data_IF_413974947396
#
_entry.id   IF_413974947396
#
_cell.length_a   1.000
_cell.length_b   1.000
_cell.length_c   1.000
_cell.angle_alpha   90.00
_cell.angle_beta   90.00
_cell.angle_gamma   90.00
#
_symmetry.space_group_name_H-M   'P 1'
#
loop_
_entity.id
_entity.type
_entity.pdbx_description
1 polymer ?
#
# COMPACT_ATOMS: atom_id res chain seq x y z
N UNK A 1 3.43 -3.41 -4.00
CA UNK A 1 2.26 -3.39 -5.40
C UNK A 1 2.81 -3.19 -6.94
N UNK A 2 4.03 -2.51 -6.85
CA UNK A 2 4.71 -2.10 -8.11
C UNK A 2 5.42 -3.09 -8.90
N UNK A 3 5.46 -3.90 -8.30
CA UNK A 3 6.37 -5.45 -8.99
C UNK A 3 5.25 -6.33 -9.04
N UNK A 4 4.16 -6.23 -8.77
CA UNK A 4 3.15 -7.28 -8.76
C UNK A 4 2.38 -6.33 -10.78
N UNK A 5 2.75 -5.77 -11.39
CA UNK A 5 2.74 -5.70 -12.63
C UNK A 5 3.03 -5.08 -13.56
N UNK A 6 2.87 -6.23 -14.35
CA UNK A 6 3.46 -6.47 -15.89
C UNK A 6 4.27 -4.88 -16.43
N UNK A 7 5.15 -4.98 -17.01
CA UNK A 7 5.62 -3.43 -18.37
C UNK A 7 5.09 -4.68 -19.57
N UNK A 8 4.88 -3.81 -20.43
CA UNK A 8 4.59 -4.06 -21.75
C UNK A 8 5.74 -4.69 -22.29
N UNK A 9 6.24 -5.36 -22.93
CA UNK A 9 7.15 -5.48 -23.53
C UNK A 9 7.82 -4.98 -24.21
N UNK A 10 7.57 -3.74 -25.01
CA UNK A 10 8.10 -2.78 -25.77
C UNK A 10 8.56 -1.54 -24.91
N UNK A 11 7.81 -1.93 -23.40
CA UNK A 11 8.16 -0.73 -22.74
C UNK A 11 9.27 -0.87 -21.86
N UNK A 12 9.49 -2.70 -22.15
CA UNK A 12 11.44 -3.26 -20.80
C UNK A 12 11.96 -2.52 -20.86
N UNK A 13 12.37 -2.02 -22.36
CA UNK A 13 13.86 -1.41 -22.49
C UNK A 13 14.24 0.05 -22.47
N UNK A 14 13.16 0.67 -21.76
CA UNK A 14 13.43 1.87 -21.09
C UNK A 14 13.52 1.98 -19.74
N UNK A 15 13.19 0.88 -19.49
CA UNK A 15 14.10 0.34 -17.63
C UNK A 15 15.22 -0.46 -17.41
N UNK A 16 16.18 -0.38 -18.45
CA UNK A 16 17.54 -0.66 -18.30
C UNK A 16 18.71 -0.55 -17.37
N UNK A 17 19.37 -0.80 -16.74
CA UNK A 17 19.85 -0.70 -15.14
C UNK A 17 21.28 -1.30 -15.78
N UNK A 18 22.61 -1.18 -15.72
CA UNK A 18 23.96 -1.60 -15.50
C UNK A 18 24.15 -1.89 -13.77
N UNK A 19 25.09 -3.45 -14.08
CA UNK A 19 25.26 -3.97 -12.53
C UNK A 19 26.61 -4.57 -12.83
N UNK A 20 27.61 -4.28 -12.15
CA UNK A 20 28.83 -4.54 -11.43
C UNK A 20 28.94 -4.94 -10.47
N UNK A 21 29.83 -5.61 -10.45
CA UNK A 21 30.68 -6.00 -8.83
C UNK A 21 31.98 -5.39 -8.61
N UNK A 22 32.09 -4.26 -8.06
CA UNK A 22 33.13 -3.79 -7.70
C UNK A 22 34.46 -4.04 -7.57
N UNK A 23 34.59 -5.73 -6.95
CA UNK A 23 35.46 -6.11 -6.84
C UNK A 23 35.99 -7.46 -7.58
N UNK A 24 35.18 -7.47 -8.55
CA UNK A 24 35.11 -8.53 -9.90
C UNK A 24 36.28 -7.78 -11.11
N UNK A 25 36.34 -8.59 -11.68
CA UNK A 25 37.03 -8.82 -13.09
C UNK A 25 35.78 -8.90 -14.23
N UNK A 26 34.52 -9.40 -13.73
CA UNK A 26 33.57 -9.82 -14.84
C UNK A 26 32.89 -8.48 -16.00
N UNK A 27 32.79 -8.61 -16.43
CA UNK A 27 32.03 -7.31 -17.18
C UNK A 27 30.68 -7.00 -16.74
N UNK A 28 29.92 -5.29 -17.10
CA UNK A 28 29.25 -5.20 -16.77
C UNK A 28 27.67 -5.77 -17.50
N UNK A 29 27.47 -6.13 -16.84
CA UNK A 29 25.54 -7.08 -16.85
C UNK A 29 24.83 -5.58 -17.17
N UNK A 30 23.96 -6.10 -18.02
CA UNK A 30 22.66 -5.54 -18.48
C UNK A 30 21.57 -5.91 -18.13
N UNK A 31 20.68 -5.38 -17.06
CA UNK A 31 19.36 -5.73 -16.77
C UNK A 31 18.23 -4.92 -17.54
N UNK A 32 17.24 -5.43 -17.27
CA UNK A 32 15.54 -4.69 -17.45
C UNK A 32 14.65 -5.03 -16.86
N UNK A 33 13.72 -3.96 -16.33
CA UNK A 33 12.66 -4.72 -15.10
C UNK A 33 11.25 -5.61 -16.71
N UNK A 34 10.90 -6.17 -15.74
CA UNK A 34 9.42 -7.39 -16.62
C UNK A 34 8.63 -6.33 -15.39
N UNK A 35 8.67 -5.62 -14.88
CA UNK A 35 7.61 -5.04 -14.03
C UNK A 35 7.81 -3.74 -13.62
N UNK A 36 7.03 -3.23 -13.46
CA UNK A 36 6.91 -1.29 -13.10
C UNK A 36 7.92 -1.23 -11.99
N UNK A 37 8.57 -0.68 -11.89
CA UNK A 37 10.12 -0.80 -10.56
C UNK A 37 9.91 1.09 -10.34
N UNK A 38 10.36 0.97 -8.86
CA UNK A 38 10.47 2.00 -8.16
C UNK A 38 11.19 3.40 -8.92
N UNK A 39 10.95 4.34 -8.87
CA UNK A 39 11.92 5.53 -9.48
C UNK A 39 11.32 5.99 -10.85
N UNK A 40 10.08 5.40 -11.32
CA UNK A 40 9.88 6.11 -12.57
C UNK A 40 9.05 6.55 -12.22
N UNK A 41 8.97 7.68 -12.67
CA UNK A 41 7.83 9.46 -13.00
C UNK A 41 6.17 8.75 -12.95
N UNK A 42 6.39 7.65 -13.90
CA UNK A 42 4.70 7.26 -14.18
C UNK A 42 4.67 5.94 -13.22
N UNK A 43 4.94 5.40 -12.62
CA UNK A 43 4.93 3.97 -11.50
C UNK A 43 4.35 4.42 -10.48
N UNK A 44 3.92 5.63 -10.11
CA UNK A 44 1.99 5.74 -9.11
C UNK A 44 1.16 5.56 -10.27
N UNK A 45 1.40 6.55 -11.44
CA UNK A 45 0.04 6.59 -12.16
C UNK A 45 -0.12 5.20 -12.53
N UNK A 46 0.74 4.19 -13.22
CA UNK A 46 0.32 3.20 -13.36
C UNK A 46 -0.14 2.07 -12.46
N UNK A 47 0.33 1.96 -11.25
CA UNK A 47 -0.13 1.34 -10.32
C UNK A 47 -1.70 1.71 -9.83
N UNK A 48 -1.80 2.76 -9.59
CA UNK A 48 -2.92 3.14 -9.66
C UNK A 48 -4.43 2.72 -10.58
N UNK A 49 -3.20 2.99 -11.96
CA UNK A 49 -4.87 2.70 -13.27
C UNK A 49 -4.83 1.01 -13.20
N UNK A 50 -4.32 0.52 -12.81
CA UNK A 50 -3.90 -1.31 -12.56
C UNK A 50 -5.13 -1.15 -11.30
N UNK A 51 -4.93 -0.72 -9.97
CA UNK A 51 -5.76 -1.57 -9.01
C UNK A 51 -7.19 -0.76 -9.54
N UNK A 52 -7.43 0.46 -9.64
CA UNK A 52 -8.76 1.27 -10.27
C UNK A 52 -9.21 0.12 -11.46
N UNK A 53 -8.52 0.02 -12.63
CA UNK A 53 -9.34 -0.93 -13.19
C UNK A 53 -9.30 -2.11 -12.86
N UNK A 54 -8.74 -3.39 -12.11
CA UNK A 54 -9.42 -4.11 -11.36
C UNK A 54 -10.43 -4.18 -10.59
N UNK A 55 -10.64 -2.82 -9.87
CA UNK A 55 -12.28 -2.54 -9.20
C UNK A 55 -13.19 -2.32 -10.30
N UNK A 56 -13.22 -2.07 -10.91
CA UNK A 56 -13.93 -1.68 -11.58
C UNK A 56 -14.83 -2.98 -12.79
N UNK A 57 -13.45 -3.98 -12.83
CA UNK A 57 -14.05 -4.92 -13.69
C UNK A 57 -14.38 -6.30 -12.68
N UNK A 58 -13.84 -6.17 -11.72
CA UNK A 58 -14.72 -7.08 -10.61
C UNK A 58 -15.18 -6.77 -9.56
N UNK A 59 -16.53 -6.16 -10.12
CA UNK A 59 -17.38 -5.41 -8.95
C UNK A 59 -18.35 -6.74 -8.33
N UNK A 60 -18.49 -7.54 -8.84
CA UNK A 60 -19.52 -8.54 -8.54
C UNK A 60 -18.71 -9.14 -6.91
N UNK A 61 -19.54 -8.89 -5.92
CA UNK A 61 -19.94 -9.71 -4.74
C UNK A 61 -18.94 -8.54 -3.98
N UNK A 62 -18.32 -7.55 -4.12
CA UNK A 62 -17.53 -7.09 -3.24
C UNK A 62 -18.19 -5.56 -3.04
N UNK A 63 -18.91 -5.02 -3.31
CA UNK A 63 -19.56 -3.46 -3.37
C UNK A 63 -18.70 -2.59 -2.79
N UNK A 64 -18.70 -3.01 -1.00
CA UNK A 64 -17.87 -1.81 -0.13
C UNK A 64 -16.72 -1.99 -0.39
N UNK A 65 -15.80 -3.19 -0.56
CA UNK A 65 -14.11 -3.40 -1.25
C UNK A 65 -14.11 -2.59 -2.23
N UNK A 66 -15.01 -2.90 -3.35
CA UNK A 66 -14.57 -1.82 -4.75
C UNK A 66 -14.89 -0.26 -4.50
N UNK A 67 -15.75 0.19 -3.85
CA UNK A 67 -15.78 1.37 -3.25
C UNK A 67 -14.74 2.10 -2.38
N UNK A 68 -14.46 1.47 -1.58
CA UNK A 68 -13.10 1.75 -1.06
C UNK A 68 -11.45 2.07 -1.56
N UNK A 69 -11.87 1.28 -2.61
CA UNK A 69 -10.35 0.99 -3.51
C UNK A 69 -10.55 1.97 -4.46
N UNK A 70 -11.29 2.77 -5.06
CA UNK A 70 -11.87 3.38 -6.06
C UNK A 70 -11.81 4.97 -5.17
N UNK A 71 -12.10 5.45 -3.82
CA UNK A 71 -12.43 6.10 -3.09
C UNK A 71 -11.10 6.75 -2.21
N UNK A 72 -10.17 5.85 -1.41
CA UNK A 72 -9.86 5.55 -0.42
C UNK A 72 -8.77 5.08 -0.25
N UNK A 73 -8.10 4.69 -1.79
CA UNK A 73 -6.50 4.21 -1.63
C UNK A 73 -5.57 5.16 -2.14
N UNK A 74 -4.78 5.14 -1.48
CA UNK A 74 -3.51 6.60 -1.54
C UNK A 74 -2.59 5.55 -2.07
N UNK A 75 -1.66 5.48 -3.09
CA UNK A 75 -0.69 4.47 -3.93
C UNK A 75 -0.78 3.31 -3.04
N UNK A 76 0.41 2.72 -2.18
CA UNK A 76 0.42 2.01 -1.46
C UNK A 76 -0.75 1.85 0.06
N UNK A 77 -1.52 2.63 0.34
CA UNK A 77 -1.95 2.62 1.48
C UNK A 77 -3.55 2.72 0.81
N UNK A 78 -4.62 2.06 2.02
CA UNK A 78 -5.85 2.52 1.64
C UNK A 78 -6.09 2.81 3.44
N UNK A 79 -6.98 3.70 3.79
CA UNK A 79 -7.46 4.60 4.88
C UNK A 79 -8.88 5.05 4.58
N UNK A 80 -9.73 4.10 5.49
CA UNK A 80 -11.32 4.36 5.48
C UNK A 80 -11.96 4.53 6.80
N UNK A 81 -13.50 5.22 6.81
CA UNK A 81 -14.04 5.75 8.28
C UNK A 81 -15.45 4.14 8.02
N UNK A 82 -15.77 3.80 8.65
CA UNK A 82 -17.52 3.12 8.56
C UNK A 82 -17.23 3.22 10.45
N UNK A 83 -18.89 3.47 10.29
CA UNK A 83 -19.72 3.42 11.26
C UNK A 83 -19.76 2.27 12.09
N UNK A 84 -19.98 0.90 11.39
CA UNK A 84 -20.25 -0.18 12.47
C UNK A 84 -19.33 -1.47 12.00
N UNK A 85 -19.46 -1.98 12.96
CA UNK A 85 -18.36 -2.65 13.47
C UNK A 85 -18.37 -3.93 11.94
N UNK A 86 -19.57 -4.32 11.77
CA UNK A 86 -20.15 -5.08 10.97
C UNK A 86 -20.01 -4.58 9.89
N UNK A 87 -19.65 -3.72 9.08
CA UNK A 87 -19.57 -3.48 7.88
C UNK A 87 -18.01 -3.10 7.71
N UNK A 88 -17.40 -2.68 8.97
CA UNK A 88 -15.82 -2.74 8.91
C UNK A 88 -15.05 -4.23 8.56
N UNK A 89 -15.57 -5.03 9.25
CA UNK A 89 -15.32 -6.40 9.25
C UNK A 89 -15.50 -7.10 7.43
N UNK A 90 -16.89 -7.09 7.13
CA UNK A 90 -17.25 -7.39 5.77
C UNK A 90 -16.38 -6.30 4.71
N UNK A 91 -16.27 -5.07 4.63
CA UNK A 91 -15.45 -4.17 4.15
C UNK A 91 -13.77 -4.29 3.95
N UNK A 92 -13.18 -5.38 4.90
CA UNK A 92 -12.24 -5.59 5.40
C UNK A 92 -11.57 -7.27 4.25
N UNK A 93 -13.21 -8.14 4.40
CA UNK A 93 -13.13 -8.99 3.50
C UNK A 93 -12.89 -9.44 2.49
N UNK A 94 -14.23 -7.85 2.27
CA UNK A 94 -13.93 -7.58 0.59
C UNK A 94 -13.30 -7.09 -0.29
N UNK A 95 -12.35 -6.46 0.36
CA UNK A 95 -11.67 -5.13 0.39
C UNK A 95 -9.67 -6.87 -0.03
N UNK A 96 -9.82 -7.70 1.20
CA UNK A 96 -8.89 -8.60 1.29
C UNK A 96 -8.73 -9.89 -0.23
N UNK A 97 -10.39 -9.96 -0.39
CA UNK A 97 -10.77 -10.59 -2.14
C UNK A 97 -10.18 -9.95 -3.02
N UNK A 98 -10.70 -9.26 -2.93
CA UNK A 98 -10.59 -8.15 -4.64
C UNK A 98 -9.22 -7.81 -4.71
N UNK A 99 -8.47 -7.36 -3.70
CA UNK A 99 -6.89 -7.05 -4.06
C UNK A 99 -6.54 -8.47 -4.69
N UNK A 100 -6.40 -9.87 -3.89
CA UNK A 100 -6.22 -10.79 -4.07
C UNK A 100 -6.64 -11.83 -5.61
N UNK A 101 -7.97 -10.70 -5.95
CA UNK A 101 -8.59 -11.26 -7.23
C UNK A 101 -7.27 -9.98 -8.15
N UNK A 102 -6.67 -9.32 -7.97
CA UNK A 102 -5.56 -8.54 -8.46
C UNK A 102 -4.29 -8.76 -8.38
N UNK A 103 -3.99 -10.01 -7.27
CA UNK A 103 -2.71 -10.24 -7.47
C UNK A 103 -2.13 -9.39 -6.13
N UNK A 104 -2.85 -8.25 -5.99
CA UNK A 104 -1.73 -7.77 -4.73
C UNK A 104 -2.63 -8.15 -3.27
N UNK A 105 -1.71 -8.36 -2.31
CA UNK A 105 -1.98 -8.59 -0.94
C UNK A 105 -1.74 -7.19 -0.05
N UNK A 106 -2.93 -6.85 0.58
CA UNK A 106 -3.10 -6.03 2.16
C UNK A 106 -2.69 -6.71 3.08
N UNK A 107 -1.38 -6.00 3.41
CA UNK A 107 -0.85 -6.40 4.77
C UNK A 107 -0.50 -4.82 5.93
N UNK A 108 -0.30 -5.37 7.43
CA UNK A 108 -0.36 -3.92 7.84
C UNK A 108 -1.54 -3.60 8.40
N UNK A 109 -2.88 -4.56 8.69
CA UNK A 109 -3.79 -3.88 9.03
C UNK A 109 -3.77 -3.05 10.74
N UNK A 110 -4.40 -2.24 10.55
CA UNK A 110 -4.58 -1.64 12.03
C UNK A 110 -5.87 -0.48 12.39
N UNK A 111 -6.29 -1.23 13.41
CA UNK A 111 -7.83 -0.13 13.64
C UNK A 111 -7.70 0.27 14.84
N UNK A 112 -8.49 1.04 15.96
CA UNK A 112 -9.18 1.37 17.03
C UNK A 112 -9.60 0.16 17.43
N UNK A 113 -10.46 -0.74 17.02
CA UNK A 113 -11.20 -1.80 16.99
C UNK A 113 -10.61 -3.11 16.71
N UNK A 114 -9.61 -3.49 17.46
CA UNK A 114 -9.11 -5.35 16.85
C UNK A 114 -10.08 -6.12 16.49
N UNK A 115 -11.62 -6.41 16.92
CA UNK A 115 -12.69 -6.88 16.34
C UNK A 115 -12.57 -7.23 15.10
N UNK A 116 -12.25 -6.10 14.28
CA UNK A 116 -12.47 -6.07 12.88
C UNK A 116 -11.72 -7.05 12.02
N UNK A 117 -10.35 -7.63 12.77
CA UNK A 117 -9.34 -8.30 12.37
C UNK A 117 -9.58 -9.75 12.49
N UNK A 118 -10.44 -10.20 12.91
CA UNK A 118 -10.80 -11.52 13.57
C UNK A 118 -10.79 -12.94 12.87
N UNK A 119 -10.74 -12.20 11.44
CA UNK A 119 -10.54 -13.32 10.21
C UNK A 119 -9.32 -13.08 9.42
N UNK A 120 -8.49 -12.30 9.76
CA UNK A 120 -7.15 -11.94 9.28
C UNK A 120 -5.93 -12.85 9.89
N UNK A 121 -5.19 -13.08 9.08
CA UNK A 121 -4.00 -14.07 9.71
C UNK A 121 -3.05 -13.03 10.51
N UNK A 122 -2.73 -13.51 11.52
CA UNK A 122 -1.91 -12.21 12.47
C UNK A 122 -0.35 -12.10 11.69
N UNK A 123 -0.53 -12.60 10.94
CA UNK A 123 0.99 -12.17 9.90
C UNK A 123 0.83 -10.45 8.98
N UNK A 124 -0.51 -10.74 8.76
CA UNK A 124 -1.29 -9.37 7.75
C UNK A 124 -1.28 -7.82 8.95
N UNK A 125 -1.14 -8.26 10.56
CA UNK A 125 -1.18 -7.41 11.43
C UNK A 125 -0.13 -6.78 11.79
N UNK A 126 -0.51 -5.19 11.82
CA UNK A 126 0.93 -4.62 12.74
C UNK A 126 1.31 -5.20 13.86
N UNK A 127 2.49 -5.74 14.05
CA UNK A 127 3.06 -6.46 15.22
C UNK A 127 3.10 -5.26 16.24
N UNK A 128 2.17 -5.74 17.00
CA UNK A 128 2.05 -4.82 18.16
C UNK A 128 3.50 -4.57 19.26
N UNK A 129 4.22 -3.39 19.01
CA UNK A 129 5.76 -3.27 19.36
C UNK A 129 5.17 -1.93 20.33
N UNK A 130 4.12 -2.17 21.64
CA UNK A 130 3.68 -1.59 22.76
C UNK A 130 3.18 -0.44 22.52
N UNK A 131 3.03 0.30 21.64
CA UNK A 131 2.19 1.74 21.67
C UNK A 131 1.53 1.49 20.42
N UNK A 132 0.10 1.76 20.90
CA UNK A 132 -0.94 2.19 20.03
C UNK A 132 -1.42 3.13 19.00
N UNK A 133 0.08 3.73 18.26
CA UNK A 133 0.53 4.44 17.53
C UNK A 133 0.66 3.97 16.16
N UNK A 134 0.12 4.01 14.95
CA UNK A 134 0.07 4.22 14.09
C UNK A 134 0.63 4.99 13.11
N UNK A 135 1.72 5.33 12.09
CA UNK A 135 1.86 6.09 10.98
C UNK A 135 1.04 5.90 9.88
N UNK A 136 0.65 6.41 9.87
CA UNK A 136 -0.07 6.43 8.02
C UNK A 136 -0.19 8.07 6.66
N UNK A 137 0.13 7.79 5.88
CA UNK A 137 0.61 9.31 5.01
C UNK A 137 1.24 10.26 5.84
N UNK A 138 1.87 9.98 6.82
CA UNK A 138 3.10 11.00 7.40
C UNK A 138 2.14 11.61 9.15
N UNK A 139 1.31 10.90 8.91
CA UNK A 139 0.63 11.48 10.43
C UNK A 139 0.39 10.32 11.32
N UNK A 140 0.74 10.60 12.70
CA UNK A 140 0.44 9.79 14.16
C UNK A 140 -0.96 9.70 13.83
N UNK A 141 -1.45 8.51 14.34
CA UNK A 141 -2.60 8.13 14.64
C UNK A 141 -2.52 7.40 15.72
N UNK A 142 -3.08 8.07 17.31
CA UNK A 142 -3.33 7.27 18.25
C UNK A 142 -4.74 6.27 18.41
N UNK A 143 -4.56 4.67 18.32
CA UNK A 143 -5.62 3.88 18.13
C UNK A 143 -6.27 4.25 19.41
N UNK A 144 -6.02 3.94 20.51
CA UNK A 144 -6.54 4.04 22.12
C UNK A 144 -7.13 5.28 22.33
N UNK A 145 -7.17 6.43 21.92
CA UNK A 145 -7.56 7.52 21.38
C UNK A 145 -8.62 8.22 20.63
N UNK A 146 -8.09 7.12 19.62
CA UNK A 146 -8.84 7.88 18.10
C UNK A 146 -8.43 8.76 17.71
N UNK A 147 -7.47 9.68 18.12
CA UNK A 147 -6.67 10.93 17.69
C UNK A 147 -5.57 10.95 16.78
N UNK A 148 -5.41 12.13 15.72
CA UNK A 148 -4.75 11.88 15.03
C UNK A 148 -3.48 13.34 15.45
N UNK A 149 -2.34 12.88 15.54
CA UNK A 149 -1.61 13.89 15.96
C UNK A 149 -0.69 14.47 14.86
N UNK A 150 -0.45 15.46 14.61
CA UNK A 150 0.41 16.06 14.00
C UNK A 150 1.61 16.90 15.16
N UNK A 151 2.48 16.75 14.74
CA UNK A 151 3.60 17.30 15.26
C UNK A 151 4.26 18.72 14.18
N UNK A 152 4.41 19.93 15.35
CA UNK A 152 4.62 21.03 14.46
C UNK A 152 6.02 20.87 13.78
N UNK A 153 6.73 21.25 13.03
CA UNK A 153 7.76 20.54 12.66
C UNK A 153 9.07 21.76 13.16
N UNK A 154 9.84 21.50 13.96
CA UNK A 154 10.89 22.36 14.36
C UNK A 154 12.05 22.63 13.26
N UNK A 155 12.02 23.85 12.92
CA UNK A 155 12.18 24.18 11.86
C UNK A 155 12.84 23.21 10.40
N UNK A 156 11.99 23.47 9.48
CA UNK A 156 12.04 22.55 8.21
C UNK A 156 13.42 22.93 7.56
N UNK A 157 14.51 21.83 7.59
CA UNK A 157 15.68 22.24 7.02
C UNK A 157 15.30 21.41 5.45
N UNK A 158 15.54 21.88 4.61
CA UNK A 158 14.48 21.38 2.65
C UNK A 158 15.23 20.43 2.32
N UNK A 159 15.94 19.49 3.02
CA UNK A 159 16.93 18.82 2.18
C UNK A 159 16.78 17.53 2.29
N UNK A 160 15.99 16.82 3.08
CA UNK A 160 16.04 15.25 3.31
C UNK A 160 14.70 14.95 2.45
N UNK A 161 14.52 14.14 1.38
CA UNK A 161 13.48 13.36 0.31
C UNK A 161 13.36 11.80 0.83
N UNK A 162 13.31 11.55 2.39
CA UNK A 162 12.84 10.22 2.44
C UNK A 162 11.38 9.73 2.60
N UNK A 163 11.02 9.36 1.05
CA UNK A 163 9.95 8.89 0.66
C UNK A 163 9.61 7.51 0.60
N UNK A 164 9.74 6.87 1.68
CA UNK A 164 9.31 5.37 1.22
C UNK A 164 8.36 4.65 1.93
N UNK A 165 6.80 4.86 2.05
CA UNK A 165 5.68 4.84 2.36
C UNK A 165 5.58 3.22 2.27
N UNK A 166 5.68 2.00 3.07
CA UNK A 166 5.35 0.65 3.11
C UNK A 166 3.63 0.70 2.70
N UNK A 167 2.77 -0.29 2.04
CA UNK A 167 1.52 -0.44 2.19
C UNK A 167 1.76 -0.53 3.92
N UNK A 168 0.14 0.53 3.95
CA UNK A 168 -0.34 0.42 5.20
C UNK A 168 -1.94 0.59 4.94
N UNK A 169 -3.20 -0.39 5.79
CA UNK A 169 -4.27 -0.65 5.60
C UNK A 169 -5.12 0.21 6.80
N UNK A 170 -5.05 1.18 6.89
CA UNK A 170 -5.89 1.97 8.47
C UNK A 170 -7.47 1.81 8.13
N UNK A 171 -7.98 1.52 9.57
CA UNK A 171 -9.55 1.58 9.69
C UNK A 171 -9.88 2.26 10.66
N UNK A 172 -10.62 3.06 10.50
CA UNK A 172 -11.34 3.62 11.64
C UNK A 172 -12.53 3.50 11.59
N UNK A 173 -13.26 3.07 12.66
CA UNK A 173 -14.58 2.10 13.21
C UNK A 173 -15.00 3.51 14.28
#
# INVERSE_FOLDING_TARGET
MFFQIALHENDQDVTRCLWRDLGSLEATRIFRFKRVCFGLTCSLFLAMSVIRYHALNNPQGFPLGVNQELENMYVDDIVFYVDEIVDAKETVIQLVAIMKKGGFRLTKWVSNMQAVFAKLPSEDLIKKDTNLVSKSLGIVWDLANDELIYGSPPNVDVGSSDMKHPMICVIKV
#
